data_IF_360277329398
#
_entry.id   IF_360277329398
#
_cell.length_a   1.000
_cell.length_b   1.000
_cell.length_c   1.000
_cell.angle_alpha   90.00
_cell.angle_beta   90.00
_cell.angle_gamma   90.00
#
_symmetry.space_group_name_H-M   'P 1'
#
loop_
_entity.id
_entity.type
_entity.pdbx_description
1 polymer ?
#
# COMPACT_ATOMS: atom_id res chain seq x y z
N UNK A 1 -22.44 -12.96 5.38
CA UNK A 1 -21.49 -13.85 6.61
C UNK A 1 -20.15 -13.68 5.79
N UNK A 2 -19.20 -13.41 6.22
CA UNK A 2 -17.44 -13.91 5.93
C UNK A 2 -17.01 -15.25 6.26
N UNK A 3 -16.94 -16.07 5.34
CA UNK A 3 -16.93 -17.37 5.29
C UNK A 3 -15.07 -17.19 5.86
N UNK A 4 -14.86 -18.39 6.58
CA UNK A 4 -13.82 -18.46 7.61
C UNK A 4 -12.69 -18.21 6.62
N UNK A 5 -11.70 -17.89 6.81
CA UNK A 5 -10.62 -17.49 6.06
C UNK A 5 -10.43 -16.69 4.50
N UNK A 6 -11.51 -15.82 4.41
CA UNK A 6 -11.75 -14.43 3.60
C UNK A 6 -11.77 -13.33 5.11
N UNK A 7 -11.02 -12.40 3.84
CA UNK A 7 -10.87 -10.75 4.70
C UNK A 7 -11.71 -9.87 3.95
N UNK A 8 -12.49 -9.17 4.31
CA UNK A 8 -13.16 -8.21 3.68
C UNK A 8 -11.96 -6.93 3.34
N UNK A 9 -12.54 -6.40 1.97
CA UNK A 9 -11.69 -5.16 1.72
C UNK A 9 -11.00 -4.40 3.12
N UNK A 10 -12.46 -3.99 3.53
CA UNK A 10 -12.02 -3.21 4.99
C UNK A 10 -11.06 -3.47 5.57
N UNK A 11 -11.34 -5.01 6.18
CA UNK A 11 -10.05 -5.39 7.12
C UNK A 11 -8.60 -5.68 6.04
N UNK A 12 -8.58 -5.69 5.05
CA UNK A 12 -7.29 -5.99 4.11
C UNK A 12 -7.03 -4.25 4.31
N UNK A 13 -7.45 -3.37 3.96
CA UNK A 13 -7.08 -2.15 4.00
C UNK A 13 -7.08 -1.39 4.78
N UNK A 14 -7.16 -1.50 6.10
CA UNK A 14 -7.27 -1.59 8.17
C UNK A 14 -5.42 -2.69 8.09
N UNK A 15 -5.59 -3.68 7.48
CA UNK A 15 -3.96 -4.30 7.86
C UNK A 15 -3.02 -3.46 7.09
N UNK A 16 -2.78 -3.24 6.06
CA UNK A 16 -2.17 -2.77 5.53
C UNK A 16 -1.77 -1.18 5.80
N UNK A 17 -2.40 -0.29 6.79
CA UNK A 17 -3.11 1.10 6.74
C UNK A 17 -3.36 2.38 5.45
N UNK A 18 -4.06 1.17 4.51
CA UNK A 18 -4.50 1.78 3.29
C UNK A 18 -5.80 2.34 3.04
N UNK A 19 -6.10 3.31 2.50
CA UNK A 19 -7.49 3.27 1.57
C UNK A 19 -8.07 2.51 1.03
N UNK A 20 -9.09 2.20 1.27
CA UNK A 20 -10.03 0.51 0.53
C UNK A 20 -9.95 0.80 -1.11
N UNK A 21 -9.95 2.31 -1.35
CA UNK A 21 -9.60 2.32 -2.98
C UNK A 21 -8.23 2.60 -3.35
N UNK A 22 -7.77 2.03 -2.85
CA UNK A 22 -5.77 1.84 -3.35
C UNK A 22 -5.63 0.31 -2.95
N UNK A 23 -6.13 -0.72 -2.97
CA UNK A 23 -6.31 -1.99 -2.84
C UNK A 23 -6.46 -2.42 -3.87
N UNK A 24 -7.38 -2.20 -5.35
CA UNK A 24 -7.49 -2.30 -6.55
C UNK A 24 -6.03 -2.25 -7.51
N UNK A 25 -5.21 -0.97 -7.11
CA UNK A 25 -4.11 -0.44 -7.82
C UNK A 25 -2.82 -1.37 -7.01
N UNK A 26 -3.02 -1.79 -6.04
CA UNK A 26 -2.25 -3.15 -5.32
C UNK A 26 -1.99 -4.12 -6.11
N UNK A 27 -3.25 -4.50 -6.43
CA UNK A 27 -3.59 -6.10 -7.59
C UNK A 27 -2.92 -5.79 -9.02
N UNK A 28 -3.49 -4.84 -9.02
CA UNK A 28 -3.07 -3.96 -10.78
C UNK A 28 -1.56 -4.19 -10.54
N UNK A 29 -0.92 -3.76 -10.29
CA UNK A 29 0.62 -3.56 -10.12
C UNK A 29 1.59 -5.17 -9.67
N UNK A 30 0.26 -6.17 -9.52
CA UNK A 30 0.66 -8.11 -9.46
C UNK A 30 1.32 -7.56 -7.87
N UNK A 31 1.89 -6.55 -6.98
CA UNK A 31 2.16 -6.54 -5.44
C UNK A 31 1.17 -7.13 -4.23
N UNK A 32 -0.32 -7.35 -4.56
CA UNK A 32 -1.08 -8.36 -3.70
C UNK A 32 -1.72 -9.08 -4.47
N UNK A 33 -2.97 -9.72 -3.78
CA UNK A 33 -3.99 -10.47 -4.42
C UNK A 33 -4.98 -10.36 -4.76
N UNK A 34 -5.53 -10.39 -5.95
CA UNK A 34 -7.06 -9.84 -6.70
C UNK A 34 -8.00 -10.24 -5.39
N UNK A 35 -9.41 -9.77 -5.24
CA UNK A 35 -10.34 -9.53 -4.71
C UNK A 35 -10.84 -10.96 -5.58
N UNK A 36 -11.65 -11.63 -4.49
CA UNK A 36 -12.67 -12.65 -5.45
C UNK A 36 -14.44 -11.75 -5.63
N UNK A 37 -15.11 -12.35 -6.61
CA UNK A 37 -15.65 -11.56 -7.08
C UNK A 37 -16.77 -11.08 -6.11
N UNK A 38 -16.96 -11.37 -5.02
CA UNK A 38 -17.31 -10.82 -3.83
C UNK A 38 -16.50 -9.51 -3.06
N UNK A 39 -15.32 -9.40 -3.68
CA UNK A 39 -14.64 -8.10 -3.62
C UNK A 39 -13.83 -8.81 -1.50
N UNK A 40 -13.81 -10.09 -1.69
CA UNK A 40 -13.14 -10.84 -0.56
C UNK A 40 -11.59 -11.09 -0.18
N UNK A 41 -10.99 -11.18 0.14
CA UNK A 41 -9.10 -11.68 -0.17
C UNK A 41 -9.50 -12.99 0.73
N UNK A 42 -8.29 -13.79 -0.09
CA UNK A 42 -7.85 -14.87 1.10
C UNK A 42 -6.67 -14.83 1.83
N UNK A 43 -6.90 -14.96 3.33
CA UNK A 43 -6.03 -14.70 4.57
C UNK A 43 -4.55 -15.42 4.09
N UNK A 44 -5.13 -16.60 3.65
CA UNK A 44 -3.27 -16.72 3.26
C UNK A 44 -2.53 -15.95 2.29
N UNK A 45 -3.56 -16.20 1.29
CA UNK A 45 -3.02 -15.53 0.13
C UNK A 45 -2.77 -13.69 0.55
N UNK A 46 -3.07 -13.33 1.28
CA UNK A 46 -2.35 -11.67 1.78
C UNK A 46 -1.47 -12.23 2.68
N UNK A 47 -1.21 -13.31 3.55
CA UNK A 47 0.02 -13.41 4.61
C UNK A 47 0.78 -14.13 3.67
N UNK A 48 0.72 -14.46 2.66
CA UNK A 48 1.90 -15.07 1.72
C UNK A 48 2.40 -13.32 1.52
N UNK A 49 1.27 -12.59 0.73
CA UNK A 49 2.26 -11.33 0.26
C UNK A 49 2.82 -10.51 1.14
N UNK A 50 2.45 -10.58 2.44
CA UNK A 50 3.20 -9.70 3.23
C UNK A 50 4.38 -10.26 3.37
N UNK A 51 4.14 -11.54 3.67
CA UNK A 51 5.99 -12.62 4.22
C UNK A 51 6.87 -12.61 3.11
N UNK A 52 6.48 -12.14 1.65
CA UNK A 52 6.98 -12.17 0.44
C UNK A 52 7.38 -10.28 0.09
N UNK A 53 6.54 -9.54 0.71
CA UNK A 53 7.27 -7.87 0.87
C UNK A 53 6.58 -7.22 1.85
N UNK A 54 7.45 -7.08 3.14
CA UNK A 54 7.20 -6.87 4.31
C UNK A 54 7.02 -5.49 4.53
N UNK A 55 7.28 -4.49 2.90
CA UNK A 55 6.82 -3.02 2.86
C UNK A 55 5.78 -2.76 2.92
N UNK A 56 4.90 -3.66 2.59
CA UNK A 56 3.40 -3.91 2.75
C UNK A 56 2.90 -3.25 3.79
N UNK A 57 3.38 -3.86 4.94
CA UNK A 57 2.58 -3.20 6.41
C UNK A 57 3.22 -1.74 6.57
N UNK A 58 4.08 -1.18 5.80
CA UNK A 58 4.40 -0.29 6.31
C UNK A 58 3.85 1.00 5.43
N UNK A 59 3.02 0.35 4.85
CA UNK A 59 2.41 1.61 3.70
C UNK A 59 1.88 2.57 4.34
N UNK A 60 0.98 3.12 5.17
CA UNK A 60 0.44 4.28 6.16
C UNK A 60 1.83 4.80 6.82
N UNK A 61 2.90 3.96 6.85
CA UNK A 61 4.36 4.63 7.52
C UNK A 61 4.34 6.08 6.72
N UNK A 62 4.60 7.21 7.59
CA UNK A 62 5.04 8.32 6.67
C UNK A 62 6.64 8.18 6.69
N UNK A 63 7.20 8.06 5.73
CA UNK A 63 8.57 8.22 4.91
C UNK A 63 8.91 9.08 4.83
N UNK A 64 10.41 9.41 4.68
CA UNK A 64 11.17 10.14 3.96
C UNK A 64 11.58 10.15 2.73
N UNK A 65 11.88 11.10 1.43
CA UNK A 65 12.65 10.59 0.60
C UNK A 65 13.84 9.57 0.46
N UNK A 66 14.65 9.45 1.70
CA UNK A 66 15.72 8.82 1.60
C UNK A 66 15.50 6.68 1.90
N UNK A 67 13.84 7.41 3.33
CA UNK A 67 13.35 5.69 3.28
C UNK A 67 12.89 5.29 1.73
N UNK A 68 11.95 6.28 1.43
CA UNK A 68 11.49 5.87 -0.08
C UNK A 68 12.88 5.54 -1.30
N UNK A 69 13.98 5.66 -1.42
CA UNK A 69 14.81 5.35 -1.97
C UNK A 69 15.66 4.13 -1.37
N UNK A 70 15.06 3.57 -0.77
CA UNK A 70 15.83 2.38 0.16
C UNK A 70 14.57 1.64 -0.42
N UNK A 71 13.36 1.47 -0.67
CA UNK A 71 12.44 0.57 -0.85
C UNK A 71 12.42 0.63 -2.49
N UNK A 72 12.10 1.90 -3.30
CA UNK A 72 12.10 1.85 -4.62
C UNK A 72 12.83 3.30 -4.90
N UNK A 73 14.11 3.61 -5.99
CA UNK A 73 14.78 4.51 -6.09
C UNK A 73 14.11 5.70 -7.04
N UNK A 74 12.98 4.95 -7.51
CA UNK A 74 11.56 5.88 -8.13
C UNK A 74 10.87 6.62 -7.82
N UNK A 75 10.65 6.15 -6.33
CA UNK A 75 9.64 6.72 -5.30
C UNK A 75 10.55 8.22 -5.11
N UNK A 76 9.23 8.85 -5.07
CA UNK A 76 10.12 10.84 -4.73
C UNK A 76 8.83 10.84 -4.00
N UNK A 77 9.17 11.61 -2.58
CA UNK A 77 7.76 12.51 -2.14
C UNK A 77 7.00 13.37 -2.90
N UNK A 78 5.76 13.92 -3.43
CA UNK A 78 5.06 14.61 -4.24
C UNK A 78 5.29 16.05 -3.46
N UNK A 79 5.39 17.18 -4.28
CA UNK A 79 5.85 18.05 -3.47
C UNK A 79 4.48 18.80 -3.25
N UNK A 80 2.86 18.16 -3.32
CA UNK A 80 2.22 18.65 -2.33
C UNK A 80 1.49 17.36 -1.12
N UNK A 81 1.85 16.56 -1.45
CA UNK A 81 1.44 15.63 -0.58
C UNK A 81 2.23 15.52 0.39
N UNK A 82 2.12 15.22 1.89
CA UNK A 82 2.70 15.18 3.10
C UNK A 82 2.86 16.37 3.64
N UNK A 83 3.81 15.78 5.48
CA UNK A 83 3.63 17.36 6.06
C UNK A 83 5.29 17.10 5.93
N UNK A 84 6.22 18.48 6.55
CA UNK A 84 7.55 19.25 6.36
C UNK A 84 7.56 18.65 8.02
N UNK A 85 8.63 18.17 8.66
CA UNK A 85 9.28 18.15 10.09
C UNK A 85 10.63 18.19 10.25
N UNK A 86 11.40 19.01 10.94
CA UNK A 86 12.22 19.22 10.62
C UNK A 86 13.26 19.24 9.63
N UNK A 87 12.75 19.95 8.70
CA UNK A 87 12.91 20.13 7.09
C UNK A 87 13.43 19.23 6.34
N UNK A 88 12.24 18.07 6.88
CA UNK A 88 12.56 17.25 5.54
C UNK A 88 10.80 16.80 5.43
N UNK A 89 10.46 15.91 4.16
CA UNK A 89 9.44 16.35 3.90
C UNK A 89 8.62 14.69 4.62
N UNK A 90 8.00 14.50 4.66
CA UNK A 90 7.04 13.15 4.96
C UNK A 90 6.18 12.78 4.03
N UNK A 91 5.87 11.54 3.78
CA UNK A 91 4.72 11.13 3.36
C UNK A 91 4.48 9.57 3.23
N UNK A 92 3.16 9.45 3.38
CA UNK A 92 2.81 7.74 3.58
C UNK A 92 3.20 6.91 2.43
N UNK A 93 3.88 5.69 2.58
CA UNK A 93 4.33 5.23 1.28
C UNK A 93 3.15 4.66 0.41
N UNK A 94 2.02 4.90 0.84
CA UNK A 94 1.10 5.05 -0.20
C UNK A 94 0.24 5.67 -0.79
N UNK A 95 1.08 6.68 -0.79
CA UNK A 95 0.65 7.93 -0.84
C UNK A 95 1.62 8.60 -1.98
N UNK A 96 3.00 8.33 -1.98
CA UNK A 96 3.92 8.39 -3.05
C UNK A 96 3.88 7.40 -3.89
N UNK A 97 3.48 5.82 -3.55
CA UNK A 97 3.06 5.18 -4.66
C UNK A 97 2.30 4.86 -5.63
N UNK A 98 0.89 5.65 -5.20
CA UNK A 98 -0.32 6.15 -5.34
C UNK A 98 0.33 7.57 -6.31
N UNK A 99 1.06 8.53 -6.19
CA UNK A 99 1.64 9.22 -7.04
C UNK A 99 2.25 8.79 -8.05
N UNK A 100 3.16 7.99 -8.05
CA UNK A 100 4.25 7.26 -9.05
C UNK A 100 3.41 6.57 -10.21
N UNK A 101 2.53 5.63 -9.56
CA UNK A 101 2.06 4.72 -10.45
C UNK A 101 0.50 5.28 -10.87
N UNK A 102 -0.17 6.59 -10.50
CA UNK A 102 -0.63 7.34 -10.95
C UNK A 102 -0.47 8.45 -12.13
N UNK A 103 0.86 8.52 -12.37
CA UNK A 103 2.26 8.99 -13.20
C UNK A 103 2.74 7.92 -14.32
N UNK A 104 2.64 7.08 -14.16
CA UNK A 104 2.79 5.83 -14.63
C UNK A 104 1.75 5.29 -16.18
N UNK A 105 0.40 5.45 -15.74
CA UNK A 105 -0.70 5.33 -16.48
C UNK A 105 -1.03 6.45 -17.37
#
# INVERSE_FOLDING_TARGET
MVMPGMLSASRTARLLDVPESFLPLLSEHHVFPCPDGDGAYDVRMVRMALSRLPWLRRLGVPLCDRELALIDPRLTVPPFKGFEWASRRYCRLWECLDHAWGLAA
#
